data_IF_294247400681
#
_entry.id   IF_294247400681
#
_cell.length_a   1.000
_cell.length_b   1.000
_cell.length_c   1.000
_cell.angle_alpha   90.00
_cell.angle_beta   90.00
_cell.angle_gamma   90.00
#
_symmetry.space_group_name_H-M   'P 1'
#
loop_
_entity.id
_entity.type
_entity.pdbx_description
1 polymer ?
#
# COMPACT_ATOMS: atom_id res chain seq x y z
N UNK A 1 -3.52 -74.06 -29.31
CA UNK A 1 -4.48 -74.27 -27.98
C UNK A 1 -4.03 -74.11 -27.05
N UNK A 2 -4.49 -73.19 -26.03
CA UNK A 2 -4.49 -71.92 -25.71
C UNK A 2 -3.79 -72.26 -24.04
N UNK A 3 -3.21 -70.71 -23.31
CA UNK A 3 -3.53 -69.71 -23.15
C UNK A 3 -2.51 -68.67 -22.40
N UNK A 4 -2.54 -67.53 -22.92
CA UNK A 4 -1.87 -66.90 -22.31
C UNK A 4 -2.80 -65.55 -21.47
N UNK A 5 -2.19 -65.76 -20.51
CA UNK A 5 -3.35 -64.54 -19.46
C UNK A 5 -2.27 -63.24 -19.11
N UNK A 6 -3.42 -62.50 -19.98
CA UNK A 6 -3.10 -60.73 -19.67
C UNK A 6 -3.66 -60.45 -18.41
N UNK A 7 -2.73 -59.82 -17.67
CA UNK A 7 -3.46 -59.28 -16.74
C UNK A 7 -3.41 -57.71 -16.84
N UNK A 8 -4.31 -57.41 -16.05
CA UNK A 8 -4.84 -56.13 -16.50
C UNK A 8 -4.75 -55.46 -14.83
N UNK A 9 -3.14 -54.18 -14.51
CA UNK A 9 -3.11 -53.54 -13.72
C UNK A 9 -3.96 -52.43 -13.96
N UNK A 10 -5.12 -52.39 -12.98
CA UNK A 10 -6.44 -51.07 -13.02
C UNK A 10 -5.52 -50.62 -12.25
N UNK A 11 -4.66 -49.23 -12.34
CA UNK A 11 -4.21 -48.06 -11.66
C UNK A 11 -5.52 -47.06 -11.01
N UNK A 12 -5.64 -47.13 -9.50
CA UNK A 12 -6.92 -46.39 -9.33
C UNK A 12 -6.24 -44.82 -8.62
N UNK A 13 -6.21 -44.18 -9.50
CA UNK A 13 -6.24 -42.69 -8.82
C UNK A 13 -7.26 -42.43 -7.86
N UNK A 14 -6.76 -42.16 -6.33
CA UNK A 14 -7.39 -41.57 -5.75
C UNK A 14 -7.46 -40.38 -5.46
N UNK A 15 -8.54 -39.17 -5.98
CA UNK A 15 -8.13 -37.79 -5.98
C UNK A 15 -8.45 -37.89 -4.65
N UNK A 16 -7.22 -36.50 -4.00
CA UNK A 16 -7.57 -36.20 -2.58
C UNK A 16 -8.47 -34.51 -2.74
N UNK A 17 -9.54 -34.43 -2.51
CA UNK A 17 -10.02 -33.55 -2.38
C UNK A 17 -9.53 -33.22 -0.89
N UNK A 18 -8.90 -32.17 -0.92
CA UNK A 18 -8.60 -31.01 0.38
C UNK A 18 -9.91 -30.47 0.13
N UNK A 19 -10.51 -30.39 1.32
CA UNK A 19 -11.55 -29.53 2.16
C UNK A 19 -10.45 -28.75 3.09
N UNK A 20 -10.54 -27.26 2.34
CA UNK A 20 -10.73 -26.55 3.39
C UNK A 20 -11.05 -26.11 4.73
N UNK A 21 -10.60 -26.61 6.05
CA UNK A 21 -12.02 -26.10 6.94
C UNK A 21 -11.32 -24.86 6.94
N UNK A 22 -12.38 -24.07 7.01
CA UNK A 22 -12.43 -22.77 7.16
C UNK A 22 -12.65 -22.74 8.69
N UNK A 23 -12.06 -22.30 9.54
CA UNK A 23 -11.77 -22.55 11.15
C UNK A 23 -12.42 -20.70 11.19
N UNK A 24 -13.57 -20.92 11.73
CA UNK A 24 -14.98 -19.92 12.09
C UNK A 24 -13.80 -18.91 13.22
N UNK A 25 -13.36 -18.16 12.95
CA UNK A 25 -12.83 -17.15 14.32
C UNK A 25 -14.07 -16.82 15.35
N UNK A 26 -13.75 -17.32 16.44
CA UNK A 26 -14.92 -17.50 17.39
C UNK A 26 -14.82 -15.91 18.30
N UNK A 27 -14.71 -15.07 17.88
CA UNK A 27 -15.20 -13.28 18.33
C UNK A 27 -16.07 -13.30 19.40
N UNK A 28 -16.28 -12.61 20.68
CA UNK A 28 -16.82 -12.26 21.79
C UNK A 28 -18.15 -11.48 21.20
N UNK A 29 -19.33 -11.62 22.02
CA UNK A 29 -20.76 -10.64 21.68
C UNK A 29 -20.11 -8.79 21.16
N UNK A 30 -19.18 -8.85 21.82
CA UNK A 30 -18.67 -7.11 21.32
C UNK A 30 -17.85 -6.84 20.18
N UNK A 31 -17.43 -7.74 19.74
CA UNK A 31 -16.92 -8.27 18.57
C UNK A 31 -18.01 -8.21 17.30
N UNK A 32 -18.65 -8.64 17.54
CA UNK A 32 -20.01 -9.88 16.27
C UNK A 32 -20.90 -8.81 16.58
N UNK A 33 -21.55 -7.85 17.31
CA UNK A 33 -22.65 -7.11 17.27
C UNK A 33 -23.40 -6.96 15.81
N UNK A 34 -22.44 -6.26 15.00
CA UNK A 34 -22.64 -6.32 13.24
C UNK A 34 -21.31 -7.24 12.88
N UNK A 35 -21.58 -7.26 11.55
CA UNK A 35 -20.58 -7.81 10.40
C UNK A 35 -19.19 -5.85 10.70
N UNK A 36 -17.72 -6.19 10.41
CA UNK A 36 -17.17 -4.96 9.95
C UNK A 36 -17.41 -4.26 9.05
N UNK A 37 -18.30 -4.68 7.96
CA UNK A 37 -18.56 -4.38 6.68
C UNK A 37 -19.17 -3.30 6.24
N UNK A 38 -18.62 -2.72 5.99
CA UNK A 38 -19.43 -0.99 5.64
C UNK A 38 -18.41 0.24 5.52
N UNK A 39 -18.83 1.12 5.88
CA UNK A 39 -18.17 2.38 5.85
C UNK A 39 -18.68 3.03 7.19
N UNK A 40 -17.36 3.54 7.79
CA UNK A 40 -17.42 4.18 9.48
C UNK A 40 -16.98 5.27 9.56
N UNK A 41 -17.77 6.31 9.55
CA UNK A 41 -16.85 7.35 10.25
C UNK A 41 -17.07 8.37 11.51
N UNK A 42 -16.19 9.08 12.25
CA UNK A 42 -16.52 9.69 13.15
C UNK A 42 -16.70 11.22 13.26
N UNK A 43 -17.24 12.41 14.22
CA UNK A 43 -17.42 13.40 14.65
C UNK A 43 -18.73 13.51 13.64
N UNK A 44 -19.20 13.88 12.72
CA UNK A 44 -20.59 14.48 12.19
C UNK A 44 -20.32 13.52 10.67
N UNK A 45 -19.74 12.59 11.04
CA UNK A 45 -20.11 11.35 9.84
C UNK A 45 -19.39 12.56 7.92
N UNK A 46 -18.38 13.05 8.02
CA UNK A 46 -18.53 13.77 6.71
C UNK A 46 -17.31 13.79 6.09
N UNK A 47 -15.81 12.97 7.24
CA UNK A 47 -15.30 12.54 6.31
C UNK A 47 -14.96 11.36 5.89
N UNK A 48 -15.43 11.04 4.81
CA UNK A 48 -15.73 8.99 4.01
C UNK A 48 -14.77 8.77 2.95
N UNK A 49 -14.41 7.44 3.05
CA UNK A 49 -13.58 6.86 2.48
C UNK A 49 -14.25 7.02 0.77
N UNK A 50 -13.47 6.62 -0.02
CA UNK A 50 -13.98 6.45 -1.34
C UNK A 50 -13.30 7.29 -2.76
N UNK A 51 -14.02 7.89 -3.48
CA UNK A 51 -13.15 8.49 -4.81
C UNK A 51 -13.20 10.10 -4.76
N UNK A 52 -14.34 10.34 -3.73
CA UNK A 52 -14.52 11.87 -2.75
C UNK A 52 -13.98 11.84 -2.22
N UNK A 53 -13.01 11.53 -1.76
CA UNK A 53 -11.93 12.19 -0.67
C UNK A 53 -10.28 11.72 -1.13
N UNK A 54 -10.02 11.21 -2.25
CA UNK A 54 -8.69 11.01 -2.59
C UNK A 54 -8.98 10.59 -3.90
N UNK A 55 -7.90 11.07 -4.20
CA UNK A 55 -7.19 10.35 -5.87
C UNK A 55 -5.73 10.63 -6.01
N UNK A 56 -5.50 8.86 -5.64
CA UNK A 56 -3.71 8.54 -5.16
C UNK A 56 -2.87 8.44 -6.93
N UNK A 57 -3.58 8.46 -7.59
CA UNK A 57 -2.99 8.71 -9.10
C UNK A 57 -2.26 10.06 -9.30
N UNK A 58 -3.18 11.19 -9.05
CA UNK A 58 -3.01 12.78 -8.86
C UNK A 58 -2.41 13.31 -7.95
N UNK A 59 -2.12 12.78 -6.87
CA UNK A 59 -1.46 13.10 -5.66
C UNK A 59 -2.74 14.62 -5.49
N UNK A 60 -4.13 14.29 -5.10
CA UNK A 60 -5.02 15.40 -4.34
C UNK A 60 -5.94 14.41 -3.51
N UNK A 61 -6.47 15.36 -3.06
CA UNK A 61 -7.27 15.42 -1.97
C UNK A 61 -8.87 16.13 -2.31
N UNK A 62 -9.80 15.82 -1.16
CA UNK A 62 -10.74 16.78 -1.63
C UNK A 62 -11.32 17.01 -0.19
N UNK A 63 -11.14 18.03 0.49
CA UNK A 63 -11.55 18.24 1.81
C UNK A 63 -12.85 18.42 2.40
N UNK A 64 -13.56 17.76 3.08
CA UNK A 64 -14.49 17.45 3.88
C UNK A 64 -14.54 18.84 4.48
N UNK A 65 -15.82 19.42 4.85
CA UNK A 65 -16.64 20.23 5.84
C UNK A 65 -15.94 20.40 7.11
N UNK A 66 -15.54 19.19 7.61
CA UNK A 66 -15.17 18.90 9.06
C UNK A 66 -14.50 17.85 9.24
N UNK A 67 -13.19 17.81 10.53
CA UNK A 67 -12.00 16.72 10.62
C UNK A 67 -12.98 15.66 11.23
N UNK A 68 -12.02 14.74 10.74
CA UNK A 68 -12.55 12.95 11.20
C UNK A 68 -11.58 12.48 10.72
N UNK A 69 -11.88 11.06 10.99
CA UNK A 69 -11.86 9.40 10.69
C UNK A 69 -12.43 8.91 10.18
N UNK A 70 -12.52 7.71 8.81
CA UNK A 70 -13.41 6.92 8.17
C UNK A 70 -12.80 5.38 7.90
N UNK A 71 -12.95 4.82 8.19
CA UNK A 71 -12.17 3.26 7.49
C UNK A 71 -13.79 2.42 6.62
N UNK A 72 -13.37 2.04 5.83
CA UNK A 72 -14.14 0.69 5.34
C UNK A 72 -13.76 -0.26 5.31
N UNK A 73 -14.24 -1.28 5.31
CA UNK A 73 -13.77 -2.71 4.87
C UNK A 73 -15.27 -3.58 3.98
N UNK A 74 -14.51 -4.42 3.24
CA UNK A 74 -15.13 -5.91 2.98
C UNK A 74 -15.11 -6.74 3.69
N UNK A 75 -15.62 -7.65 3.27
CA UNK A 75 -15.78 -9.32 3.92
C UNK A 75 -15.37 -10.08 2.93
N UNK A 76 -14.26 -9.99 2.69
CA UNK A 76 -13.80 -11.27 1.43
C UNK A 76 -12.57 -12.14 1.78
N UNK A 77 -13.05 -13.16 1.93
CA UNK A 77 -12.13 -14.23 2.16
C UNK A 77 -10.68 -14.11 0.91
N UNK A 78 -9.49 -13.87 0.94
CA UNK A 78 -8.75 -13.45 0.04
C UNK A 78 -7.80 -14.34 -0.16
N UNK A 79 -7.27 -14.55 -1.73
CA UNK A 79 -6.67 -15.68 -1.82
C UNK A 79 -5.00 -15.95 -1.20
N UNK A 80 -4.57 -14.60 -0.66
CA UNK A 80 -3.35 -14.59 -0.02
C UNK A 80 -3.47 -14.64 1.57
N UNK A 81 -5.04 -15.28 2.31
CA UNK A 81 -5.62 -15.35 3.37
C UNK A 81 -5.77 -14.13 4.18
N UNK A 82 -6.16 -13.45 3.74
CA UNK A 82 -6.33 -12.09 4.16
C UNK A 82 -8.12 -11.83 4.28
N UNK A 83 -8.64 -11.31 5.11
CA UNK A 83 -10.32 -11.07 6.00
C UNK A 83 -10.62 -10.33 4.67
N UNK A 84 -10.12 -9.35 3.82
CA UNK A 84 -11.08 -8.58 2.69
C UNK A 84 -9.92 -7.52 2.92
N UNK A 85 -10.83 -6.11 2.15
CA UNK A 85 -10.09 -5.45 1.87
C UNK A 85 -10.27 -4.37 2.62
N UNK A 86 -10.04 -3.04 3.16
CA UNK A 86 -9.53 -1.90 3.75
C UNK A 86 -8.94 -0.35 3.18
N UNK A 87 -10.04 0.60 3.17
CA UNK A 87 -9.90 1.49 3.15
C UNK A 87 -10.04 2.86 4.10
N UNK A 88 -8.62 3.52 4.13
CA UNK A 88 -8.93 4.76 5.68
C UNK A 88 -9.08 6.22 5.01
N UNK A 89 -9.59 7.14 5.32
CA UNK A 89 -9.63 8.45 5.33
C UNK A 89 -9.27 9.14 6.41
N UNK A 90 -8.61 10.02 6.88
CA UNK A 90 -8.32 10.72 7.75
C UNK A 90 -7.87 12.32 7.56
N UNK A 91 -8.89 13.04 8.28
CA UNK A 91 -8.52 14.48 8.23
C UNK A 91 -8.37 15.27 9.28
N UNK A 92 -7.45 15.88 10.10
CA UNK A 92 -7.31 16.16 11.75
C UNK A 92 -6.30 17.28 11.86
N UNK A 93 -6.70 18.29 12.52
CA UNK A 93 -5.40 19.06 12.71
C UNK A 93 -4.75 18.55 14.13
N UNK A 94 -3.63 18.63 14.21
CA UNK A 94 -2.46 18.94 15.45
C UNK A 94 -1.96 20.47 15.54
N UNK A 95 -2.49 20.48 16.88
CA UNK A 95 -2.32 21.96 17.37
C UNK A 95 -0.85 21.70 18.24
N UNK A 96 -0.09 23.25 17.88
CA UNK A 96 0.90 23.37 18.98
C UNK A 96 0.95 24.29 19.76
N UNK A 97 0.35 23.48 21.36
CA UNK A 97 0.33 24.56 22.64
C UNK A 97 1.24 25.65 22.68
N UNK A 98 3.04 25.67 22.31
CA UNK A 98 4.05 26.77 22.46
C UNK A 98 3.31 27.70 21.31
N UNK A 99 2.93 27.22 20.03
CA UNK A 99 2.66 28.38 19.05
C UNK A 99 1.40 28.50 18.78
N UNK A 100 0.36 28.45 19.35
CA UNK A 100 -0.87 28.14 18.98
C UNK A 100 -1.55 28.95 17.53
N UNK A 101 -0.72 29.46 16.92
CA UNK A 101 -0.99 30.00 15.28
C UNK A 101 -0.44 29.24 14.36
N UNK A 102 0.44 28.63 15.36
CA UNK A 102 1.12 27.24 14.03
C UNK A 102 0.51 25.75 13.85
N UNK A 103 -0.84 25.86 13.40
CA UNK A 103 -1.67 24.77 13.70
C UNK A 103 -1.15 23.49 12.30
N UNK A 104 -1.21 22.53 12.25
CA UNK A 104 -0.48 21.37 11.15
C UNK A 104 -2.35 20.56 10.75
N UNK A 105 -2.50 20.62 9.63
CA UNK A 105 -3.60 19.95 9.12
C UNK A 105 -2.63 18.62 8.67
N UNK A 106 -3.43 17.46 8.92
CA UNK A 106 -2.65 16.54 8.42
C UNK A 106 -4.07 15.80 7.03
N UNK A 107 -4.14 15.69 5.98
CA UNK A 107 -5.17 14.25 5.64
C UNK A 107 -4.27 13.64 4.68
N UNK A 108 -4.90 12.14 5.34
CA UNK A 108 -4.23 10.96 4.78
C UNK A 108 -5.26 10.09 3.98
N UNK A 109 -4.94 9.23 3.29
CA UNK A 109 -5.30 7.96 2.59
C UNK A 109 -4.48 7.11 2.75
N UNK A 110 -4.86 5.74 2.76
CA UNK A 110 -4.44 4.14 2.14
C UNK A 110 -5.45 3.40 2.30
N UNK A 111 -5.25 2.48 1.28
CA UNK A 111 -5.75 1.26 1.23
C UNK A 111 -5.23 0.01 1.17
N UNK A 112 -5.80 -1.51 1.10
CA UNK A 112 -5.33 -2.72 1.13
C UNK A 112 -5.85 -3.12 1.55
N UNK A 113 -5.69 -4.46 2.82
CA UNK A 113 -5.79 -5.92 2.58
C UNK A 113 -5.63 -5.52 4.35
N UNK A 114 -6.74 -6.54 5.07
CA UNK A 114 -6.98 -6.28 6.30
C UNK A 114 -7.00 -7.81 6.79
N UNK A 115 -5.91 -8.22 8.02
CA UNK A 115 -6.35 -9.36 8.39
C UNK A 115 -7.10 -9.29 10.26
N UNK A 116 -8.06 -9.86 10.40
CA UNK A 116 -8.70 -10.00 12.20
C UNK A 116 -7.58 -11.26 12.52
N UNK A 117 -6.99 -10.74 13.83
CA UNK A 117 -5.94 -11.59 14.49
C UNK A 117 -6.59 -12.85 15.05
N UNK A 118 -5.91 -13.30 15.85
CA UNK A 118 -6.52 -14.65 16.60
C UNK A 118 -7.25 -14.11 18.05
N UNK A 119 -5.93 -12.76 18.77
CA UNK A 119 -5.78 -12.38 19.46
C UNK A 119 -6.86 -10.91 19.75
N UNK A 120 -7.85 -10.99 18.65
CA UNK A 120 -8.96 -10.05 18.36
C UNK A 120 -8.50 -8.59 18.32
N UNK A 121 -7.64 -8.50 17.57
CA UNK A 121 -6.82 -7.44 17.31
C UNK A 121 -6.95 -7.43 15.69
N UNK A 122 -6.73 -6.13 15.00
CA UNK A 122 -6.37 -5.71 13.35
C UNK A 122 -5.46 -5.60 12.73
N UNK A 123 -5.19 -6.29 11.96
CA UNK A 123 -3.83 -6.07 10.81
C UNK A 123 -3.92 -5.05 9.59
N UNK A 124 -4.00 -3.79 9.11
CA UNK A 124 -3.96 -3.43 8.56
C UNK A 124 -3.22 -3.24 7.41
N UNK A 125 -2.76 -4.04 6.24
CA UNK A 125 -2.07 -4.11 5.32
C UNK A 125 -1.78 -3.35 3.99
N UNK A 126 -1.46 -1.84 3.35
CA UNK A 126 -1.72 -1.39 2.50
C UNK A 126 -0.71 -1.94 1.24
N UNK A 127 -1.78 -0.96 0.18
CA UNK A 127 -0.94 -0.84 -1.08
C UNK A 127 0.16 -0.16 -0.86
N UNK A 128 1.72 -0.27 -1.15
CA UNK A 128 2.86 0.57 -0.30
C UNK A 128 2.80 1.61 -1.42
N UNK A 129 2.17 1.64 -2.74
CA UNK A 129 2.33 2.33 -3.87
C UNK A 129 1.63 3.68 -4.21
N UNK A 130 0.54 3.33 -3.25
CA UNK A 130 -0.96 4.06 -3.03
C UNK A 130 -1.37 5.39 -2.02
N UNK A 131 -0.52 4.60 -0.77
CA UNK A 131 -1.41 5.67 0.32
C UNK A 131 -0.55 7.03 -0.45
N UNK A 132 -1.08 8.19 0.27
CA UNK A 132 -1.10 9.81 -0.02
C UNK A 132 -1.19 10.30 1.69
N UNK A 133 -0.60 11.08 1.92
CA UNK A 133 -0.21 12.07 3.19
C UNK A 133 -0.31 13.47 2.55
N UNK A 134 -0.97 14.48 2.70
CA UNK A 134 -0.72 15.87 2.57
C UNK A 134 -0.65 16.15 4.16
N UNK A 135 0.70 17.16 4.52
CA UNK A 135 0.64 17.68 5.60
C UNK A 135 0.86 19.00 5.18
N UNK A 136 -0.38 20.07 5.73
CA UNK A 136 0.13 21.53 5.92
C UNK A 136 0.52 22.46 6.91
N UNK A 137 1.28 22.56 7.01
CA UNK A 137 1.95 23.61 8.41
C UNK A 137 2.20 24.90 7.79
N UNK A 138 1.57 25.99 8.94
CA UNK A 138 1.62 27.53 8.31
C UNK A 138 3.01 27.75 9.07
N UNK A 139 3.77 27.38 9.89
CA UNK A 139 4.90 27.47 10.35
C UNK A 139 5.85 26.69 9.94
N UNK A 140 6.42 25.95 8.73
CA UNK A 140 6.93 25.33 8.38
C UNK A 140 7.67 26.27 7.20
N UNK A 141 9.16 26.09 6.78
CA UNK A 141 9.49 26.64 5.61
C UNK A 141 8.52 26.05 4.02
N UNK A 142 8.73 24.47 4.25
CA UNK A 142 7.49 24.11 3.53
C UNK A 142 6.10 24.03 3.34
N UNK A 143 5.03 24.88 3.54
CA UNK A 143 3.92 25.37 4.28
C UNK A 143 2.96 23.80 3.78
N UNK A 144 3.04 23.44 2.43
CA UNK A 144 2.34 22.28 2.07
C UNK A 144 3.09 21.66 1.62
N UNK A 145 3.19 20.17 1.77
CA UNK A 145 3.87 19.14 1.35
C UNK A 145 3.00 17.96 0.94
N UNK A 146 2.84 17.44 -0.17
CA UNK A 146 1.85 16.47 -0.95
C UNK A 146 2.84 14.98 -1.24
N UNK A 147 2.93 13.34 -0.23
CA UNK A 147 3.78 13.07 -0.58
C UNK A 147 3.78 11.58 -0.03
N UNK A 148 3.79 10.60 -0.92
CA UNK A 148 3.49 9.09 -0.59
C UNK A 148 3.22 8.30 1.21
N UNK A 149 2.40 7.33 1.39
CA UNK A 149 2.35 6.99 2.66
C UNK A 149 2.30 5.82 2.70
N UNK A 150 2.69 4.73 3.63
CA UNK A 150 2.70 3.20 3.75
C UNK A 150 2.79 2.72 5.10
N UNK A 151 1.33 2.81 6.16
CA UNK A 151 2.21 3.03 7.60
C UNK A 151 0.72 1.33 7.83
N UNK A 152 1.27 0.37 7.55
CA UNK A 152 1.16 -0.82 8.44
C UNK A 152 0.31 -0.78 9.96
N UNK A 153 -0.65 -0.34 9.76
CA UNK A 153 -1.50 -0.43 11.08
C UNK A 153 -2.12 -1.82 12.16
N UNK A 154 -1.93 -1.25 13.19
CA UNK A 154 -2.05 -2.35 14.44
C UNK A 154 -2.87 -1.73 15.31
N UNK A 155 -4.80 -2.56 15.22
CA UNK A 155 -5.75 -1.95 16.05
C UNK A 155 -4.98 -2.88 17.21
N UNK A 156 -4.91 -2.51 18.25
CA UNK A 156 -5.04 -3.89 18.99
C UNK A 156 -6.14 -4.59 19.97
N UNK A 157 -7.13 -3.69 19.47
CA UNK A 157 -8.52 -4.23 20.09
C UNK A 157 -9.79 -3.76 18.59
N UNK A 158 -10.95 -4.35 18.58
CA UNK A 158 -12.23 -3.50 18.24
C UNK A 158 -12.99 -4.08 18.43
N UNK A 159 -14.53 -3.24 18.87
CA UNK A 159 -15.31 -3.46 19.26
C UNK A 159 -16.82 -2.56 18.30
N UNK A 160 -17.35 -3.72 18.37
CA UNK A 160 -19.23 -3.06 17.75
C UNK A 160 -20.18 -2.74 19.05
N UNK A 161 -20.48 -1.70 19.02
CA UNK A 161 -21.64 -1.46 19.84
C UNK A 161 -23.09 -0.85 18.91
N UNK A 162 -24.10 -1.35 19.52
CA UNK A 162 -25.13 -0.34 19.09
C UNK A 162 -25.68 1.21 20.07
N UNK A 163 -25.69 1.49 19.27
CA UNK A 163 -26.66 3.06 20.30
C UNK A 163 -27.51 3.09 19.42
N UNK A 164 -28.21 3.34 20.68
CA UNK A 164 -30.14 3.52 20.54
C UNK A 164 -30.63 5.26 19.03
N UNK A 165 -29.57 5.67 19.25
CA UNK A 165 -29.88 7.18 18.52
C UNK A 165 -29.15 6.77 16.99
N UNK A 166 -27.63 6.54 17.02
CA UNK A 166 -26.89 6.61 16.08
C UNK A 166 -26.87 5.31 15.11
N UNK A 167 -27.52 4.28 15.64
CA UNK A 167 -27.09 3.32 15.36
C UNK A 167 -26.07 2.36 15.42
N UNK A 168 -25.07 1.48 14.49
CA UNK A 168 -23.84 0.79 14.79
C UNK A 168 -22.91 1.67 15.15
N UNK A 169 -21.85 1.49 16.27
CA UNK A 169 -20.79 1.89 16.48
C UNK A 169 -19.57 1.23 16.67
N UNK A 170 -18.39 1.28 15.44
CA UNK A 170 -17.42 1.20 15.82
C UNK A 170 -16.17 1.48 16.49
N UNK A 171 -15.62 1.18 17.44
CA UNK A 171 -14.70 1.38 18.63
C UNK A 171 -13.24 0.98 18.26
N UNK A 172 -12.63 1.42 17.55
CA UNK A 172 -11.14 0.99 17.61
C UNK A 172 -10.17 1.30 18.65
N UNK A 173 -9.25 1.03 18.87
CA UNK A 173 -7.96 0.80 19.88
C UNK A 173 -6.87 0.67 19.26
N UNK A 174 -6.01 1.77 19.40
CA UNK A 174 -4.95 1.91 18.68
C UNK A 174 -3.48 0.50 19.63
N UNK A 175 -2.58 0.25 18.98
CA UNK A 175 -1.72 -0.63 19.42
C UNK A 175 -0.67 -0.48 21.02
N UNK A 176 -1.00 1.11 21.27
CA UNK A 176 -1.01 1.05 22.85
C UNK A 176 -2.57 0.73 23.44
N UNK A 177 -3.65 -0.16 23.36
CA UNK A 177 -4.82 0.42 23.79
C UNK A 177 -5.94 1.85 24.25
N UNK A 178 -5.54 2.68 23.24
CA UNK A 178 -5.81 3.77 23.61
C UNK A 178 -6.84 3.83 22.64
N UNK A 179 -8.28 4.44 23.07
CA UNK A 179 -9.21 4.12 21.83
C UNK A 179 -8.88 5.50 20.61
N UNK A 180 -9.85 5.19 19.61
CA UNK A 180 -9.64 6.27 18.48
C UNK A 180 -11.02 6.76 18.99
N UNK A 181 -11.44 8.07 17.78
CA UNK A 181 -12.47 8.60 17.86
C UNK A 181 -13.86 7.65 17.46
N UNK A 182 -14.89 6.99 18.44
CA UNK A 182 -15.81 6.55 17.62
C UNK A 182 -16.40 6.82 16.22
N UNK A 183 -16.40 5.54 16.25
CA UNK A 183 -17.41 5.46 14.54
C UNK A 183 -18.53 5.60 14.50
N UNK A 184 -19.25 5.94 13.43
CA UNK A 184 -21.13 5.33 13.13
C UNK A 184 -21.36 4.66 12.33
N UNK A 185 -21.65 3.53 11.55
CA UNK A 185 -22.00 3.06 10.43
C UNK A 185 -22.43 4.28 9.69
N UNK A 186 -21.89 4.58 8.04
CA UNK A 186 -22.61 5.87 7.08
C UNK A 186 -23.16 4.84 6.11
N UNK A 187 -22.69 3.56 5.83
CA UNK A 187 -23.38 3.32 4.93
C UNK A 187 -22.82 1.33 5.04
N UNK A 188 -23.83 0.68 5.29
CA UNK A 188 -24.20 -1.05 4.81
C UNK A 188 -22.69 -1.80 4.24
N UNK A 189 -22.81 -0.96 2.61
CA UNK A 189 -21.79 -0.81 1.64
C UNK A 189 -20.52 0.08 1.76
N UNK A 190 -19.77 -0.62 1.80
CA UNK A 190 -18.06 0.03 1.74
C UNK A 190 -17.98 1.04 0.36
N UNK A 191 -17.68 1.88 1.19
CA UNK A 191 -17.38 3.66 -0.05
C UNK A 191 -15.49 3.46 0.27
N UNK A 192 -15.45 2.74 -1.25
CA UNK A 192 -13.75 2.96 -1.18
C UNK A 192 -13.53 2.82 -3.10
N UNK A 193 -11.95 3.29 -2.91
CA UNK A 193 -11.67 3.05 -4.70
C UNK A 193 -11.39 2.04 -4.54
N UNK A 194 -11.49 0.97 -6.62
CA UNK A 194 -11.28 0.09 -6.90
C UNK A 194 -9.82 -1.01 -5.90
N UNK A 195 -10.16 -1.88 -5.46
CA UNK A 195 -9.43 -2.96 -3.85
C UNK A 195 -8.04 -3.71 -5.61
N UNK A 196 -7.50 -3.17 -5.71
CA UNK A 196 -6.44 -3.74 -6.56
C UNK A 196 -5.03 -2.19 -6.81
N UNK A 197 -4.33 -2.50 -6.70
CA UNK A 197 -3.22 -1.73 -7.02
C UNK A 197 -3.29 -0.25 -7.81
N UNK A 198 -3.56 0.94 -7.44
CA UNK A 198 -3.84 1.98 -8.34
C UNK A 198 -2.93 3.04 -8.97
N UNK A 199 -1.98 2.87 -8.79
CA UNK A 199 -0.52 3.53 -8.86
C UNK A 199 0.52 2.34 -9.00
N UNK A 200 0.98 1.96 -10.09
CA UNK A 200 1.97 1.69 -11.00
C UNK A 200 3.26 2.46 -11.03
N UNK A 201 4.00 2.91 -9.69
CA UNK A 201 5.28 3.27 -9.58
C UNK A 201 6.36 1.98 -10.58
N UNK A 202 5.99 1.83 -11.59
CA UNK A 202 7.47 1.62 -12.13
C UNK A 202 8.28 2.40 -12.01
N UNK A 203 9.35 1.81 -10.75
CA UNK A 203 10.10 2.48 -10.59
C UNK A 203 11.17 2.44 -12.15
N UNK A 204 11.03 3.65 -12.39
CA UNK A 204 11.90 3.74 -14.33
C UNK A 204 13.26 3.89 -13.30
N UNK A 205 14.10 2.55 -12.98
CA UNK A 205 15.10 2.57 -12.86
C UNK A 205 15.87 2.57 -14.48
N UNK A 206 16.11 3.73 -14.51
CA UNK A 206 17.33 4.58 -15.09
C UNK A 206 17.99 3.33 -14.92
N UNK A 207 18.53 2.46 -15.98
CA UNK A 207 19.83 1.51 -15.53
C UNK A 207 20.58 2.83 -16.48
N UNK A 208 21.51 3.81 -15.75
CA UNK A 208 22.47 4.27 -16.16
C UNK A 208 23.56 2.94 -17.08
N UNK A 209 23.11 2.65 -18.43
CA UNK A 209 24.27 1.63 -18.70
C UNK A 209 25.52 2.82 -19.02
N UNK A 210 26.43 2.72 -18.56
CA UNK A 210 27.82 3.79 -18.78
C UNK A 210 28.09 3.14 -19.74
N UNK A 211 27.55 3.21 -20.92
CA UNK A 211 28.17 3.29 -22.32
C UNK A 211 29.56 4.01 -22.05
N UNK A 212 30.19 2.97 -22.05
CA UNK A 212 31.81 3.42 -22.31
C UNK A 212 31.92 4.14 -23.53
N UNK A 213 31.74 4.69 -24.01
CA UNK A 213 32.25 5.24 -25.50
C UNK A 213 33.46 4.84 -25.86
N UNK A 214 33.96 3.52 -26.56
CA UNK A 214 34.96 3.36 -26.78
C UNK A 214 35.19 4.61 -27.54
N UNK A 215 36.28 5.60 -27.31
CA UNK A 215 36.83 6.73 -28.57
C UNK A 215 37.76 6.20 -29.15
N UNK A 216 37.48 5.96 -30.21
CA UNK A 216 38.14 5.53 -31.60
C UNK A 216 38.94 6.47 -32.14
N UNK A 217 40.62 6.58 -31.46
CA UNK A 217 41.37 7.69 -31.70
C UNK A 217 42.11 7.24 -33.27
N UNK A 218 41.25 7.66 -34.12
CA UNK A 218 41.94 7.52 -35.54
C UNK A 218 42.72 8.92 -35.84
N UNK A 219 44.06 8.43 -35.39
CA UNK A 219 44.74 9.62 -35.82
C UNK A 219 45.10 9.47 -37.00
N UNK A 220 44.69 10.19 -38.01
CA UNK A 220 45.39 10.96 -39.35
C UNK A 220 46.49 11.67 -39.27
N UNK A 221 47.50 11.38 -39.35
CA UNK A 221 48.89 12.11 -39.67
C UNK A 221 48.56 12.02 -41.47
N UNK A 222 48.99 13.69 -41.16
CA UNK A 222 49.06 14.46 -42.50
C UNK A 222 50.42 14.96 -42.97
N UNK A 223 50.52 14.38 -44.56
CA UNK A 223 51.82 13.73 -45.50
C UNK A 223 52.62 14.87 -44.77
N UNK A 224 53.94 13.80 -45.38
CA UNK A 224 55.32 14.89 -45.73
C UNK A 224 55.91 14.17 -47.16
N UNK A 225 56.01 14.89 -47.97
CA UNK A 225 56.29 13.85 -49.38
C UNK A 225 58.40 14.16 -49.08
N UNK A 226 59.14 13.37 -49.35
CA UNK A 226 60.21 13.33 -50.37
C UNK A 226 61.24 12.36 -49.98
N UNK A 227 61.80 12.40 -51.31
CA UNK A 227 63.29 11.92 -50.72
C UNK A 227 63.71 10.74 -50.85
N UNK A 228 64.46 8.99 -51.46
CA UNK A 228 65.19 8.31 -51.91
C UNK A 228 66.42 9.09 -51.23
N UNK A 229 67.30 8.64 -50.48
CA UNK A 229 68.64 7.58 -50.92
C UNK A 229 69.56 7.33 -50.16
N UNK A 230 70.36 5.76 -50.12
CA UNK A 230 71.29 5.30 -50.30
C UNK A 230 72.40 5.25 -48.55
N UNK A 231 72.78 4.01 -48.24
CA UNK A 231 73.85 3.34 -48.35
C UNK A 231 74.96 3.99 -46.73
N UNK A 232 75.72 3.01 -46.32
CA UNK A 232 76.64 2.46 -45.95
C UNK A 232 77.40 2.96 -44.72
N UNK A 233 78.08 2.33 -43.66
CA UNK A 233 79.06 2.55 -43.02
C UNK A 233 79.30 3.23 -41.61
N UNK A 234 79.96 3.46 -40.80
CA UNK A 234 80.79 2.30 -40.12
C UNK A 234 81.49 2.80 -38.99
N UNK A 235 81.48 2.13 -37.73
CA UNK A 235 82.79 2.60 -37.09
C UNK A 235 82.75 3.46 -36.28
N UNK A 236 83.00 3.50 -35.00
CA UNK A 236 83.38 3.25 -33.57
C UNK A 236 84.03 3.89 -32.44
N UNK A 237 83.83 3.78 -31.52
CA UNK A 237 84.60 4.39 -30.45
C UNK A 237 84.54 5.75 -30.02
N UNK A 238 84.19 5.73 -28.79
CA UNK A 238 84.97 6.43 -27.37
C UNK A 238 84.41 6.38 -26.50
#
# INVERSE_FOLDING_TARGET
MPSSTTRFFAALFVGLLSSSLTTAQSYDTAHNATSLLGTWSSGSGSVLTGPGFANPVNFTFNYPPTTGISYSFTTETLSDGSDGYFEEAQYRFQGNGSRPTCIIGIVQWQHGTYTLNTDGSITLNPFAADGRQQVQDMCAAKSNVIQQFNQTTLFANWNIYQDTTKGYKLQLYRFDGAPLSPMYQVSTTPNMLPTELLTNTTVNTVIITNASSRRDTSILPMLGVAGTAMLMGLVAVL
#
